data_IF_633582249625
#
_entry.id   IF_633582249625
#
_cell.length_a   1.000
_cell.length_b   1.000
_cell.length_c   1.000
_cell.angle_alpha   90.00
_cell.angle_beta   90.00
_cell.angle_gamma   90.00
#
_symmetry.space_group_name_H-M   'P 1'
#
loop_
_entity.id
_entity.type
_entity.pdbx_description
1 polymer ?
#
# COMPACT_ATOMS: atom_id res chain seq x y z
N UNK A 1 -1.46 19.58 -2.85
CA UNK A 1 -0.84 18.32 -2.55
C UNK A 1 -1.33 17.72 -3.40
N UNK A 2 -0.27 16.91 -3.98
CA UNK A 2 -0.30 15.88 -5.29
C UNK A 2 -0.38 14.34 -4.83
N UNK A 3 -0.28 13.50 -4.51
CA UNK A 3 -0.08 11.90 -4.27
C UNK A 3 -0.29 11.25 -5.54
N UNK A 4 0.66 10.20 -5.64
CA UNK A 4 0.75 9.18 -6.85
C UNK A 4 0.78 7.75 -5.89
N UNK A 5 0.08 7.00 -6.88
CA UNK A 5 0.51 5.22 -6.64
C UNK A 5 0.85 5.04 -7.61
N UNK A 6 1.87 4.26 -7.16
CA UNK A 6 2.81 3.39 -8.19
C UNK A 6 2.82 2.45 -8.20
N UNK A 7 2.65 0.92 -9.16
CA UNK A 7 2.71 -0.42 -9.39
C UNK A 7 1.20 -0.50 -9.42
N UNK A 8 1.97 -1.63 -8.25
CA UNK A 8 0.40 -2.47 -8.02
C UNK A 8 -1.28 -2.59 -8.15
N UNK A 9 -1.87 -3.37 -8.77
CA UNK A 9 -3.42 -3.39 -8.76
C UNK A 9 -3.52 -5.05 -8.54
N UNK A 10 -4.83 -4.91 -7.70
CA UNK A 10 -5.09 -7.07 -8.00
C UNK A 10 -7.15 -6.58 -7.70
N UNK A 11 -7.52 -7.75 -7.91
CA UNK A 11 -8.86 -7.68 -7.42
C UNK A 11 -8.76 -8.97 -6.63
N UNK A 12 -9.39 -8.11 -5.21
CA UNK A 12 -9.51 -9.56 -4.43
C UNK A 12 -10.83 -9.92 -4.80
N UNK A 13 -10.61 -11.36 -4.78
CA UNK A 13 -11.92 -12.36 -4.73
C UNK A 13 -12.71 -12.58 -3.31
N UNK A 14 -13.70 -12.60 -2.83
CA UNK A 14 -13.93 -13.07 -1.39
C UNK A 14 -15.30 -14.41 -1.91
N UNK A 15 -14.53 -15.74 -1.87
CA UNK A 15 -15.13 -16.67 -2.61
C UNK A 15 -16.41 -17.21 -1.85
N UNK A 16 -16.14 -16.49 -0.48
CA UNK A 16 -18.07 -17.16 0.48
C UNK A 16 -19.06 -15.88 -0.40
N UNK A 17 -18.43 -14.73 -0.23
CA UNK A 17 -19.31 -13.53 -0.28
C UNK A 17 -19.87 -13.77 -2.02
N UNK A 18 -19.36 -13.84 -2.76
CA UNK A 18 -19.11 -14.20 -4.56
C UNK A 18 -19.22 -12.61 -5.13
N UNK A 19 -17.85 -12.23 -4.78
CA UNK A 19 -18.08 -10.25 -4.40
C UNK A 19 -16.46 -10.50 -5.25
N UNK A 20 -16.32 -9.38 -6.04
CA UNK A 20 -14.40 -8.80 -6.19
C UNK A 20 -14.69 -7.87 -6.42
N UNK A 21 -13.26 -6.92 -4.87
CA UNK A 21 -13.45 -5.78 -4.90
C UNK A 21 -12.07 -5.24 -5.39
N UNK A 22 -11.90 -4.30 -5.68
CA UNK A 22 -10.74 -3.87 -6.34
C UNK A 22 -9.76 -3.06 -5.42
N UNK A 23 -8.28 -3.15 -5.57
CA UNK A 23 -7.59 -3.25 -4.49
C UNK A 23 -5.99 -3.24 -5.06
N UNK A 24 -4.88 -3.28 -4.13
CA UNK A 24 -3.32 -3.14 -4.28
C UNK A 24 -2.88 -2.03 -3.39
N UNK A 25 -2.00 -2.20 -2.85
CA UNK A 25 -1.38 -1.29 -2.16
C UNK A 25 -1.18 0.20 -2.66
N UNK A 26 -0.55 0.30 -4.08
CA UNK A 26 -0.37 1.78 -4.48
C UNK A 26 -1.64 2.15 -5.03
N UNK A 27 -2.89 1.36 -5.65
CA UNK A 27 -4.07 1.85 -5.59
C UNK A 27 -4.87 2.63 -3.99
N UNK A 28 -4.40 1.55 -3.54
CA UNK A 28 -5.24 1.96 -1.98
C UNK A 28 -4.44 3.48 -1.67
N UNK A 29 -3.47 3.82 -1.43
CA UNK A 29 -2.76 4.71 -1.01
C UNK A 29 -3.03 6.26 -2.32
N UNK A 30 -3.44 5.56 -3.60
CA UNK A 30 -3.67 7.09 -4.22
C UNK A 30 -5.47 7.07 -4.05
N UNK A 31 -6.25 6.29 -3.38
CA UNK A 31 -7.60 6.69 -3.25
C UNK A 31 -7.65 6.90 -1.62
N UNK A 32 -7.48 6.52 -1.14
CA UNK A 32 -7.40 7.23 0.76
C UNK A 32 -6.41 8.77 0.24
N UNK A 33 -5.77 9.08 -0.60
CA UNK A 33 -5.37 10.37 -0.65
C UNK A 33 -6.25 11.56 -1.37
N UNK A 34 -6.86 10.97 -1.94
CA UNK A 34 -7.90 11.25 -2.83
C UNK A 34 -9.20 11.33 -1.87
N UNK A 35 -9.43 10.67 -0.84
CA UNK A 35 -10.56 10.89 0.07
C UNK A 35 -10.26 11.74 1.25
N UNK A 36 -8.77 11.78 1.41
CA UNK A 36 -8.37 12.74 2.68
C UNK A 36 -8.25 14.59 1.76
N UNK A 37 -9.09 14.80 0.40
CA UNK A 37 -9.28 15.60 -0.39
C UNK A 37 -7.70 16.43 -1.20
N UNK A 38 -7.40 15.36 -1.11
CA UNK A 38 -5.89 15.37 -1.84
C UNK A 38 -6.54 15.52 -3.57
N UNK A 39 -5.13 16.03 -4.85
CA UNK A 39 -5.54 15.35 -5.68
C UNK A 39 -4.07 13.75 -5.63
N UNK A 40 -4.55 12.87 -6.77
CA UNK A 40 -4.51 11.92 -6.73
C UNK A 40 -4.59 11.17 -8.04
N UNK A 41 -3.46 10.61 -8.23
CA UNK A 41 -3.72 9.65 -9.30
C UNK A 41 -2.72 7.95 -8.96
N UNK A 42 -3.35 7.30 -9.81
CA UNK A 42 -2.90 6.21 -10.15
C UNK A 42 -1.61 5.88 -11.19
N UNK A 43 -0.50 5.37 -11.38
CA UNK A 43 0.27 4.74 -12.47
C UNK A 43 0.49 3.07 -12.43
N UNK A 44 0.07 2.71 -13.28
CA UNK A 44 0.29 1.10 -13.15
C UNK A 44 0.05 0.41 -14.30
N UNK A 45 -0.59 -1.05 -14.79
CA UNK A 45 -0.67 -1.44 -15.61
C UNK A 45 -2.01 -2.39 -15.49
N UNK A 46 -2.58 -2.27 -16.12
CA UNK A 46 -4.14 -3.17 -16.41
C UNK A 46 -4.02 -3.64 -17.55
N UNK A 47 -4.57 -5.13 -17.10
CA UNK A 47 -4.97 -6.13 -18.09
C UNK A 47 -5.99 -5.63 -19.18
N UNK A 48 -5.89 -6.47 -20.13
CA UNK A 48 -6.67 -5.97 -21.28
C UNK A 48 -8.22 -7.12 -21.38
N UNK A 49 -8.53 -7.27 -19.82
CA UNK A 49 -9.55 -8.15 -19.92
C UNK A 49 -11.07 -7.27 -18.96
N UNK A 50 -11.88 -7.77 -18.82
CA UNK A 50 -12.68 -7.48 -17.97
C UNK A 50 -12.85 -7.07 -16.63
N UNK A 51 -11.45 -7.99 -15.67
CA UNK A 51 -11.07 -6.96 -14.16
C UNK A 51 -10.31 -6.14 -14.91
N UNK A 52 -9.57 -5.81 -15.41
CA UNK A 52 -8.95 -4.86 -15.45
C UNK A 52 -9.73 -3.40 -15.78
N UNK A 53 -10.34 -3.43 -17.15
CA UNK A 53 -11.71 -2.56 -17.09
C UNK A 53 -12.62 -2.44 -15.95
N UNK A 54 -12.78 -3.26 -15.15
CA UNK A 54 -13.46 -2.96 -13.79
C UNK A 54 -12.24 -2.16 -12.53
N UNK A 55 -11.09 -2.59 -12.80
CA UNK A 55 -9.63 -1.62 -11.81
C UNK A 55 -10.39 -0.08 -12.22
N UNK A 56 -10.16 -0.26 -13.35
CA UNK A 56 -9.61 1.27 -13.80
C UNK A 56 -11.03 1.99 -13.87
N UNK A 57 -12.20 1.66 -13.97
CA UNK A 57 -13.32 2.03 -13.74
C UNK A 57 -14.15 2.19 -12.28
N UNK A 58 -13.25 1.42 -11.56
CA UNK A 58 -13.44 1.56 -10.09
C UNK A 58 -13.00 2.73 -9.43
N UNK A 59 -11.23 2.71 -9.31
CA UNK A 59 -10.26 3.55 -9.33
C UNK A 59 -10.78 5.61 -9.95
N UNK A 60 -10.96 4.94 -11.15
CA UNK A 60 -11.46 6.41 -11.55
C UNK A 60 -12.57 7.22 -10.86
N UNK A 61 -13.62 6.31 -10.25
CA UNK A 61 -14.57 6.48 -9.63
C UNK A 61 -14.63 7.14 -8.31
N UNK A 62 -13.53 6.80 -7.72
CA UNK A 62 -12.87 7.37 -6.36
C UNK A 62 -12.35 9.21 -6.70
N UNK A 63 -12.66 9.28 -8.09
CA UNK A 63 -11.50 11.06 -8.61
C UNK A 63 -10.17 10.57 -8.80
N UNK A 64 -9.63 9.55 -8.83
CA UNK A 64 -8.26 9.34 -8.51
C UNK A 64 -8.04 9.33 -10.59
N UNK A 65 -6.81 9.94 -10.86
CA UNK A 65 -6.77 9.91 -12.20
C UNK A 65 -5.84 8.90 -12.81
N UNK A 66 -6.29 8.29 -13.74
CA UNK A 66 -6.09 6.57 -14.28
C UNK A 66 -4.78 7.00 -16.06
N UNK A 67 -5.10 8.09 -16.48
CA UNK A 67 -4.70 8.56 -17.86
C UNK A 67 -3.62 8.13 -18.14
N UNK A 68 -2.53 8.21 -17.32
CA UNK A 68 -1.11 7.48 -17.51
C UNK A 68 -0.57 5.81 -17.63
N UNK A 69 -2.22 5.30 -17.02
CA UNK A 69 -1.52 3.75 -17.03
C UNK A 69 -1.92 3.13 -17.94
N UNK A 70 -0.66 1.90 -18.09
CA UNK A 70 -1.06 1.23 -19.68
C UNK A 70 -2.06 0.25 -19.38
N UNK A 71 -2.12 -0.35 -20.48
CA UNK A 71 -3.58 -1.49 -21.08
C UNK A 71 -2.29 -2.35 -21.75
N UNK A 72 -1.96 -3.40 -21.06
CA UNK A 72 -1.40 -4.57 -21.80
C UNK A 72 -2.04 -6.26 -21.82
N UNK A 73 -2.01 -6.36 -23.06
CA UNK A 73 -2.20 -8.08 -23.53
C UNK A 73 -1.98 -9.17 -22.28
N UNK A 74 -3.29 -9.76 -21.71
CA UNK A 74 -2.90 -10.60 -20.72
C UNK A 74 -4.17 -10.28 -19.28
N UNK A 75 -4.05 -11.34 -18.21
CA UNK A 75 -4.76 -10.97 -17.16
C UNK A 75 -4.66 -10.57 -16.27
N UNK A 76 -5.51 -9.88 -15.65
CA UNK A 76 -5.76 -9.01 -14.54
C UNK A 76 -4.87 -9.61 -13.11
N UNK A 77 -4.30 -9.42 -12.19
CA UNK A 77 -4.14 -10.27 -10.85
C UNK A 77 -5.41 -9.99 -10.21
N UNK A 78 -5.30 -11.49 -9.66
CA UNK A 78 -6.61 -11.70 -8.80
C UNK A 78 -6.40 -12.61 -7.65
N UNK A 79 -6.58 -12.30 -6.37
CA UNK A 79 -6.04 -12.85 -5.17
C UNK A 79 -7.14 -13.24 -4.70
N UNK A 80 -7.69 -14.67 -3.85
CA UNK A 80 -8.75 -15.33 -3.98
C UNK A 80 -8.48 -15.27 -1.86
N UNK A 81 -9.70 -14.92 -1.15
CA UNK A 81 -10.11 -14.69 -0.36
C UNK A 81 -11.28 -15.44 -0.05
N UNK A 82 -11.29 -15.69 1.56
CA UNK A 82 -12.52 -16.46 2.15
C UNK A 82 -12.90 -15.54 3.55
N UNK A 83 -13.51 -15.38 4.63
CA UNK A 83 -13.87 -15.14 5.50
C UNK A 83 -14.02 -15.98 6.31
N UNK A 84 -13.35 -15.99 7.45
CA UNK A 84 -13.44 -17.68 8.19
C UNK A 84 -13.54 -16.76 9.79
N UNK A 85 -14.22 -17.07 10.24
CA UNK A 85 -14.66 -16.62 11.99
C UNK A 85 -14.06 -15.34 11.86
N UNK A 86 -14.17 -14.47 11.34
CA UNK A 86 -14.36 -12.53 11.21
C UNK A 86 -12.51 -12.37 10.54
N UNK A 87 -11.73 -13.38 10.57
CA UNK A 87 -10.48 -13.41 9.74
C UNK A 87 -10.46 -13.51 8.58
N UNK A 88 -9.32 -12.90 7.26
CA UNK A 88 -9.19 -13.50 6.09
C UNK A 88 -8.23 -14.50 5.96
N UNK A 89 -8.90 -15.44 5.30
CA UNK A 89 -8.05 -16.67 4.81
C UNK A 89 -7.49 -16.32 3.52
N UNK A 90 -6.25 -16.68 3.28
CA UNK A 90 -6.17 -16.51 1.80
C UNK A 90 -5.76 -17.65 1.23
N UNK A 91 -6.47 -17.56 0.20
CA UNK A 91 -6.33 -19.16 -1.05
C UNK A 91 -5.27 -19.47 -1.70
N UNK A 92 -5.08 -18.09 -2.31
CA UNK A 92 -4.33 -18.54 -3.05
C UNK A 92 -4.37 -17.01 -4.39
N UNK A 93 -3.61 -17.15 -5.41
CA UNK A 93 -3.43 -16.03 -6.57
C UNK A 93 -2.98 -16.08 -7.50
N UNK A 94 -3.34 -15.48 -8.72
CA UNK A 94 -2.78 -16.06 -10.53
C UNK A 94 -1.66 -15.20 -10.32
N UNK A 95 -0.62 -15.36 -9.48
CA UNK A 95 0.73 -14.68 -9.76
C UNK A 95 0.57 -13.24 -10.05
N UNK A 96 -0.38 -11.99 -9.46
CA UNK A 96 -0.88 -11.06 -9.62
C UNK A 96 -0.59 -10.56 -11.33
N UNK A 97 -0.98 -11.19 -12.40
CA UNK A 97 -1.35 -11.23 -13.97
C UNK A 97 -0.38 -10.33 -14.55
N UNK A 98 -0.72 -9.39 -15.13
CA UNK A 98 -0.12 -8.82 -16.29
C UNK A 98 1.03 -8.22 -15.75
N UNK A 99 0.56 -7.28 -14.20
CA UNK A 99 1.21 -6.03 -13.42
C UNK A 99 2.49 -6.53 -13.32
N UNK A 100 2.69 -8.01 -12.83
CA UNK A 100 3.58 -8.82 -12.05
C UNK A 100 4.13 -8.78 -13.41
N UNK A 101 3.56 -9.75 -14.38
CA UNK A 101 4.50 -10.24 -15.49
C UNK A 101 5.39 -9.04 -16.39
N UNK A 102 4.55 -8.08 -16.35
CA UNK A 102 5.29 -6.65 -17.18
C UNK A 102 4.94 -5.51 -16.68
N UNK A 103 5.56 -5.22 -15.25
CA UNK A 103 5.49 -4.08 -15.05
C UNK A 103 6.06 -2.83 -15.41
N UNK A 104 5.48 -1.70 -14.66
CA UNK A 104 5.92 -0.30 -15.68
C UNK A 104 7.13 -0.18 -15.28
N UNK A 105 7.51 0.51 -16.32
CA UNK A 105 8.81 0.70 -16.39
C UNK A 105 8.74 2.43 -16.72
N UNK A 106 9.41 3.42 -15.78
CA UNK A 106 9.44 5.02 -15.94
C UNK A 106 10.46 5.01 -17.26
N UNK A 107 9.88 5.75 -17.90
CA UNK A 107 10.59 6.46 -19.09
C UNK A 107 11.24 8.11 -18.34
N UNK A 108 11.40 8.73 -19.82
CA UNK A 108 11.33 10.20 -19.04
C UNK A 108 10.13 10.88 -19.03
N UNK A 109 8.89 10.69 -20.08
CA UNK A 109 7.65 11.44 -19.81
C UNK A 109 6.92 11.00 -18.71
N UNK A 110 6.94 9.80 -18.33
CA UNK A 110 6.67 9.32 -17.08
C UNK A 110 7.55 9.77 -15.58
N UNK A 111 8.83 9.80 -15.97
CA UNK A 111 9.49 10.68 -15.04
C UNK A 111 9.16 11.93 -14.51
N UNK A 112 9.16 12.84 -15.68
CA UNK A 112 8.59 14.41 -15.78
C UNK A 112 7.11 14.46 -15.06
N UNK A 113 6.25 12.62 -15.31
CA UNK A 113 4.96 13.01 -14.54
C UNK A 113 4.90 12.91 -13.38
N UNK A 114 5.75 12.15 -12.78
CA UNK A 114 6.00 11.39 -10.95
C UNK A 114 6.46 12.94 -10.78
N UNK A 115 7.58 13.66 -11.37
CA UNK A 115 7.94 15.10 -10.10
C UNK A 115 6.85 15.75 -10.40
N UNK A 116 5.71 16.01 -10.52
CA UNK A 116 4.49 16.92 -10.40
C UNK A 116 3.99 16.32 -8.90
N UNK A 117 4.30 15.47 -8.40
CA UNK A 117 3.81 14.86 -7.36
C UNK A 117 4.41 15.10 -5.93
N UNK A 118 3.82 15.26 -4.94
CA UNK A 118 4.65 16.02 -4.26
C UNK A 118 5.06 14.43 -3.11
N UNK A 119 4.07 13.08 -3.51
CA UNK A 119 4.79 11.73 -2.81
C UNK A 119 4.45 10.76 -4.15
N UNK A 120 5.14 10.13 -4.55
CA UNK A 120 4.79 8.67 -5.01
C UNK A 120 5.09 8.21 -3.87
N UNK A 121 3.99 6.51 -3.90
CA UNK A 121 4.35 5.26 -3.26
C UNK A 121 4.28 4.26 -3.83
N UNK A 122 4.90 3.21 -3.43
CA UNK A 122 4.93 1.50 -3.95
C UNK A 122 5.33 0.57 -3.07
N UNK A 123 5.14 -0.63 -3.41
CA UNK A 123 4.99 -1.65 -2.90
C UNK A 123 5.92 -2.97 -3.30
N UNK A 124 6.24 -3.72 -2.60
CA UNK A 124 6.68 -5.08 -2.42
C UNK A 124 6.05 -5.37 -3.56
N UNK A 125 4.94 -5.79 -3.94
CA UNK A 125 3.80 -6.36 -5.34
C UNK A 125 3.90 -5.36 -6.19
N UNK A 126 4.58 -4.01 -6.39
CA UNK A 126 4.87 -3.66 -7.68
C UNK A 126 5.56 -3.96 -8.75
N UNK A 127 6.95 -4.86 -7.92
CA UNK A 127 7.80 -5.21 -8.88
C UNK A 127 9.01 -4.16 -9.59
N UNK A 128 8.75 -2.65 -8.75
CA UNK A 128 9.06 -1.55 -8.87
C UNK A 128 10.64 -1.00 -8.44
N UNK A 129 11.32 -1.96 -7.99
CA UNK A 129 12.32 -2.05 -7.19
C UNK A 129 13.57 -1.20 -7.61
N UNK A 130 13.77 -1.74 -9.37
CA UNK A 130 14.66 -1.04 -10.33
C UNK A 130 14.53 0.24 -10.45
N UNK A 131 12.88 0.74 -10.63
CA UNK A 131 12.51 2.08 -11.19
C UNK A 131 12.89 3.20 -9.61
N UNK A 132 13.29 2.58 -8.80
CA UNK A 132 12.91 3.67 -7.66
C UNK A 132 14.23 4.73 -7.43
N UNK A 133 15.67 4.11 -8.06
CA UNK A 133 16.90 4.78 -8.07
C UNK A 133 16.90 5.66 -9.46
N UNK A 134 15.64 5.49 -9.95
CA UNK A 134 14.98 6.52 -11.28
C UNK A 134 14.84 7.93 -10.17
N UNK A 135 13.92 7.71 -9.25
CA UNK A 135 13.59 8.78 -8.95
C UNK A 135 14.36 9.61 -8.02
N UNK A 136 15.78 9.30 -7.45
CA UNK A 136 16.63 9.88 -6.89
C UNK A 136 16.73 11.52 -7.59
N UNK A 137 16.71 12.51 -7.03
CA UNK A 137 17.09 13.49 -7.54
C UNK A 137 15.61 14.28 -7.85
N UNK A 138 14.40 13.94 -7.96
CA UNK A 138 13.28 14.32 -7.61
C UNK A 138 12.78 15.35 -6.44
N UNK A 139 12.32 16.24 -6.38
CA UNK A 139 11.57 16.48 -5.23
C UNK A 139 10.51 15.64 -4.36
N UNK A 140 10.01 14.92 -5.63
CA UNK A 140 8.85 13.81 -5.07
C UNK A 140 9.22 13.10 -4.14
N UNK A 141 8.56 13.07 -2.57
CA UNK A 141 9.12 11.93 -1.54
C UNK A 141 8.76 10.67 -2.11
N UNK A 142 9.41 9.68 -1.71
CA UNK A 142 9.18 8.09 -1.65
C UNK A 142 8.91 7.36 -0.57
N UNK A 143 7.38 6.75 -0.90
CA UNK A 143 6.80 5.95 0.17
C UNK A 143 7.32 4.27 -0.26
N UNK A 144 7.84 3.32 0.71
CA UNK A 144 7.46 2.11 0.14
C UNK A 144 6.64 1.26 0.96
N UNK A 145 6.58 0.18 1.08
CA UNK A 145 5.52 -1.03 1.84
C UNK A 145 6.04 -1.97 1.45
N UNK A 146 7.21 -2.65 2.33
CA UNK A 146 7.86 -4.10 2.30
C UNK A 146 7.21 -4.92 3.27
N UNK A 147 5.23 -4.49 3.72
CA UNK A 147 4.79 -5.45 4.12
C UNK A 147 4.98 -6.37 5.13
N UNK A 148 4.69 -7.73 5.44
CA UNK A 148 4.58 -8.34 6.39
C UNK A 148 5.50 -9.83 6.48
N UNK A 149 6.06 -9.86 4.96
CA UNK A 149 6.88 -11.14 4.47
C UNK A 149 8.49 -11.03 4.67
N UNK A 150 9.24 -11.94 5.37
CA UNK A 150 10.30 -12.14 5.94
C UNK A 150 11.44 -11.62 4.53
N UNK A 151 11.35 -12.54 3.31
CA UNK A 151 11.65 -12.67 2.29
C UNK A 151 11.82 -10.90 1.59
N UNK A 152 11.12 -9.78 1.85
CA UNK A 152 11.54 -8.67 1.96
C UNK A 152 12.26 -7.32 2.99
N UNK A 153 12.29 -8.47 3.64
CA UNK A 153 13.40 -8.22 5.26
C UNK A 153 14.39 -8.04 4.94
N UNK A 154 15.22 -9.00 3.81
CA UNK A 154 16.57 -9.55 3.98
C UNK A 154 17.60 -8.57 3.88
N UNK A 155 18.73 -8.46 3.97
CA UNK A 155 19.69 -7.39 4.33
C UNK A 155 19.65 -6.93 2.52
N UNK A 156 19.77 -8.13 1.28
CA UNK A 156 19.92 -7.68 0.38
C UNK A 156 18.44 -6.92 -0.37
N UNK A 157 17.83 -7.07 -0.02
CA UNK A 157 16.19 -6.42 -0.37
C UNK A 157 16.16 -5.11 0.13
N UNK A 158 16.58 -4.80 1.54
CA UNK A 158 16.49 -3.69 2.05
C UNK A 158 17.64 -2.68 1.46
N UNK A 159 18.82 -3.52 0.94
CA UNK A 159 19.95 -2.49 0.84
C UNK A 159 19.29 -1.68 -0.86
N UNK A 160 18.73 -2.78 -1.67
CA UNK A 160 18.03 -2.06 -2.65
C UNK A 160 16.76 -1.32 -3.06
N UNK A 161 16.00 -1.33 -1.99
CA UNK A 161 14.72 -0.23 -1.87
C UNK A 161 15.19 0.65 -0.72
N UNK A 162 15.37 0.71 0.61
CA UNK A 162 15.72 1.93 1.86
C UNK A 162 16.57 2.74 1.12
N UNK A 163 17.78 3.08 0.21
CA UNK A 163 18.48 4.03 0.14
C UNK A 163 17.82 5.33 -0.58
N UNK A 164 16.43 4.25 -1.46
CA UNK A 164 15.95 5.51 -2.05
C UNK A 164 14.12 5.52 -1.78
N UNK A 165 14.17 5.12 -0.72
CA UNK A 165 12.58 5.98 -0.10
C UNK A 165 12.87 6.57 0.94
N UNK A 166 12.08 7.73 1.11
CA UNK A 166 11.97 8.49 2.01
C UNK A 166 11.39 7.85 3.65
N UNK A 167 10.08 7.12 2.79
CA UNK A 167 9.53 6.73 4.43
C UNK A 167 8.99 5.36 3.81
N UNK A 168 9.28 4.63 4.48
CA UNK A 168 9.35 2.94 4.51
C UNK A 168 8.09 2.39 5.79
N UNK A 169 7.28 1.79 4.92
CA UNK A 169 6.00 1.12 5.90
C UNK A 169 6.44 -0.35 6.22
N UNK A 170 6.31 -0.96 7.16
CA UNK A 170 6.26 -2.21 7.42
C UNK A 170 4.88 -2.97 8.68
N UNK A 171 4.49 -4.00 8.23
CA UNK A 171 3.47 -4.77 8.98
C UNK A 171 3.90 -5.66 9.51
N UNK A 172 3.90 -5.07 11.33
CA UNK A 172 4.66 -5.69 12.37
C UNK A 172 3.75 -6.12 13.33
N UNK A 173 2.45 -7.05 12.99
CA UNK A 173 1.67 -6.99 14.02
C UNK A 173 2.02 -8.68 14.69
N UNK A 174 2.54 -9.64 13.85
CA UNK A 174 3.46 -10.71 14.48
C UNK A 174 4.41 -10.54 15.73
N UNK A 175 5.34 -9.57 15.62
CA UNK A 175 6.50 -9.02 15.90
C UNK A 175 6.22 -8.44 17.52
N UNK A 176 6.84 -8.52 18.76
CA UNK A 176 7.21 -8.13 19.51
C UNK A 176 7.90 -6.03 19.27
N UNK A 177 7.52 -5.72 20.42
CA UNK A 177 7.90 -4.35 20.45
C UNK A 177 9.04 -3.77 19.97
N UNK A 178 10.25 -5.14 21.16
CA UNK A 178 11.46 -4.65 20.57
C UNK A 178 11.84 -5.25 19.25
N UNK A 179 11.33 -6.70 18.49
CA UNK A 179 11.94 -6.56 17.29
C UNK A 179 11.57 -5.70 16.11
N UNK A 180 10.19 -5.56 16.20
CA UNK A 180 9.50 -4.07 15.84
C UNK A 180 11.05 -3.47 15.68
N UNK A 181 11.21 -2.38 16.68
CA UNK A 181 11.74 -0.94 16.91
C UNK A 181 13.50 -1.61 16.49
N UNK A 182 13.85 -3.11 16.29
CA UNK A 182 15.13 -3.01 15.78
C UNK A 182 15.02 -3.40 14.41
N UNK A 183 14.23 -3.60 14.02
CA UNK A 183 13.69 -3.81 12.43
C UNK A 183 13.49 -2.31 12.01
N UNK A 184 12.90 -1.38 12.50
CA UNK A 184 13.04 0.03 12.10
C UNK A 184 14.45 0.85 11.79
N UNK A 185 15.32 -0.02 13.13
CA UNK A 185 16.51 0.62 12.91
C UNK A 185 17.41 0.57 12.38
N UNK A 186 17.49 -0.79 11.42
CA UNK A 186 17.84 -1.48 10.78
C UNK A 186 17.55 -0.61 9.03
N UNK A 187 16.38 -0.68 9.13
CA UNK A 187 15.70 -0.32 8.08
C UNK A 187 16.23 1.61 7.62
N UNK A 188 16.07 2.22 8.68
CA UNK A 188 16.95 3.63 8.91
C UNK A 188 18.87 3.39 8.29
N UNK A 189 19.08 2.52 9.30
CA UNK A 189 20.33 2.31 9.23
C UNK A 189 20.83 2.14 7.61
N UNK A 190 19.79 1.09 6.57
CA UNK A 190 20.12 1.07 5.27
C UNK A 190 19.55 2.33 4.31
N UNK A 191 19.58 3.20 4.72
CA UNK A 191 19.41 4.53 3.96
C UNK A 191 17.81 5.45 4.16
N UNK A 192 16.64 4.50 4.94
CA UNK A 192 15.10 5.25 4.70
C UNK A 192 15.98 6.19 5.59
N UNK A 193 14.81 7.56 5.37
CA UNK A 193 14.68 8.28 6.08
C UNK A 193 14.06 8.79 7.37
N UNK A 194 12.67 8.26 7.18
CA UNK A 194 12.01 7.67 8.17
C UNK A 194 11.14 6.08 7.79
N UNK A 195 11.36 5.31 8.71
CA UNK A 195 10.20 4.07 9.02
C UNK A 195 9.28 3.83 9.86
N UNK A 196 7.74 3.25 9.57
CA UNK A 196 7.15 3.01 10.05
C UNK A 196 6.33 1.37 9.96
N UNK A 197 6.07 1.00 11.29
CA UNK A 197 5.53 0.05 11.26
C UNK A 197 4.26 0.07 12.23
N UNK A 198 3.31 -0.81 11.22
CA UNK A 198 1.71 -0.79 12.32
C UNK A 198 1.79 -2.03 12.59
N UNK A 199 1.21 -1.88 13.79
CA UNK A 199 1.03 -3.61 14.61
C UNK A 199 -0.22 -3.96 14.98
N UNK A 200 -1.26 -3.40 14.22
CA UNK A 200 -2.63 -4.00 13.93
C UNK A 200 -3.17 -3.47 15.38
N UNK A 201 -3.69 -3.80 16.36
CA UNK A 201 -4.42 -3.60 17.80
C UNK A 201 -3.28 -3.39 18.69
N UNK A 202 -1.88 -3.39 18.67
CA UNK A 202 -1.08 -3.02 19.72
C UNK A 202 -0.66 -1.34 18.02
N UNK A 203 -1.02 -0.54 17.45
CA UNK A 203 -0.99 0.73 17.59
C UNK A 203 0.10 0.89 16.21
N UNK A 204 1.52 2.00 16.32
CA UNK A 204 1.92 1.79 15.68
C UNK A 204 3.28 2.64 15.71
N UNK A 205 4.72 2.28 15.56
CA UNK A 205 5.91 3.01 15.69
C UNK A 205 6.29 3.75 14.54
N UNK A 206 7.26 4.81 14.46
CA UNK A 206 7.62 5.77 13.72
C UNK A 206 8.94 5.92 14.22
N UNK A 207 10.07 5.52 13.64
CA UNK A 207 11.29 5.88 14.07
C UNK A 207 12.30 6.67 12.03
N UNK A 208 12.85 8.25 12.88
CA UNK A 208 13.60 8.64 11.96
C UNK A 208 15.28 8.79 12.08
N UNK A 209 15.55 7.99 12.65
CA UNK A 209 17.22 7.55 12.84
C UNK A 209 17.60 7.86 13.80
N UNK A 210 16.58 9.08 14.58
CA UNK A 210 17.24 9.71 15.99
C UNK A 210 15.62 9.61 17.38
N UNK A 211 14.51 9.73 16.44
CA UNK A 211 13.55 9.52 18.08
C UNK A 211 12.55 8.85 17.26
N UNK A 212 12.20 7.41 18.67
CA UNK A 212 11.03 6.84 18.17
C UNK A 212 9.61 7.24 18.90
N UNK A 213 8.65 7.43 18.18
CA UNK A 213 7.54 7.78 18.35
C UNK A 213 6.53 6.41 18.56
N UNK A 214 5.45 6.49 19.43
CA UNK A 214 4.89 5.34 18.83
C UNK A 214 3.11 5.58 19.14
N UNK A 215 2.37 4.99 18.91
CA UNK A 215 0.76 5.50 18.99
C UNK A 215 -0.20 4.13 19.10
N UNK A 216 -1.10 4.33 20.11
CA UNK A 216 -2.21 3.23 20.33
C UNK A 216 -3.03 3.18 18.98
N UNK A 217 -3.39 1.97 18.89
CA UNK A 217 -4.28 1.72 17.83
C UNK A 217 -5.74 2.30 18.42
N UNK A 218 -6.26 3.20 17.51
CA UNK A 218 -7.81 3.86 17.53
C UNK A 218 -8.66 2.47 17.31
N UNK A 219 -8.88 2.11 18.84
CA UNK A 219 -9.97 0.82 18.19
C UNK A 219 -11.56 1.26 18.17
N UNK A 220 -11.93 0.42 17.18
CA UNK A 220 -13.47 0.28 17.21
C UNK A 220 -14.08 0.01 18.72
N UNK A 221 -15.06 0.15 18.73
CA UNK A 221 -15.93 0.11 20.59
C UNK A 221 -16.56 -1.18 20.65
N UNK A 222 -16.94 -1.46 19.31
CA UNK A 222 -17.66 -2.60 19.41
C UNK A 222 -16.87 -3.32 18.18
N UNK A 223 -16.06 -4.63 18.37
CA UNK A 223 -15.57 -5.50 17.51
C UNK A 223 -16.60 -6.42 16.16
N UNK A 224 -17.92 -5.67 17.08
CA UNK A 224 -18.89 -6.35 15.61
C UNK A 224 -19.48 -5.20 14.70
N UNK A 225 -18.59 -4.11 15.10
CA UNK A 225 -18.73 -3.27 14.06
C UNK A 225 -18.02 -3.16 12.58
N UNK A 226 -16.84 -3.53 13.22
CA UNK A 226 -15.48 -4.31 12.32
C UNK A 226 -16.15 -4.79 10.79
N UNK A 227 -15.87 -4.16 10.04
CA UNK A 227 -16.44 -4.94 8.69
C UNK A 227 -15.56 -5.83 7.57
N UNK A 228 -14.58 -4.85 7.42
CA UNK A 228 -13.11 -5.37 7.21
C UNK A 228 -11.83 -4.69 7.42
N UNK A 229 -10.51 -5.45 7.56
CA UNK A 229 -9.45 -4.86 7.74
C UNK A 229 -8.49 -4.89 6.63
N UNK A 230 -9.11 -5.11 5.66
CA UNK A 230 -8.89 -4.59 4.22
C UNK A 230 -8.19 -3.56 4.03
N UNK A 231 -6.91 -3.16 3.75
CA UNK A 231 -6.37 -1.71 3.04
C UNK A 231 -6.15 -0.76 4.54
N UNK A 232 -6.09 -1.27 5.59
CA UNK A 232 -6.23 -0.63 7.07
C UNK A 232 -4.54 -0.28 7.04
N UNK A 233 -3.62 -0.86 6.42
CA UNK A 233 -2.06 -0.47 7.05
C UNK A 233 -1.98 0.94 5.97
N UNK A 234 -2.63 0.75 4.42
CA UNK A 234 -2.23 1.94 3.72
C UNK A 234 -2.94 2.87 4.26
N UNK A 235 -4.64 3.03 4.77
CA UNK A 235 -5.05 4.09 4.80
C UNK A 235 -4.12 4.40 6.28
N UNK A 236 -3.51 3.47 7.00
CA UNK A 236 -2.36 4.47 8.14
C UNK A 236 -1.95 5.36 7.22
N UNK A 237 -0.97 4.41 6.60
CA UNK A 237 0.04 4.80 5.78
C UNK A 237 -0.23 6.04 5.34
N UNK A 238 -1.21 6.21 4.44
CA UNK A 238 -1.68 7.32 3.61
C UNK A 238 -1.77 8.42 4.38
N UNK A 239 -2.78 8.41 6.19
CA UNK A 239 -3.15 9.55 7.05
C UNK A 239 -1.98 9.96 7.95
N UNK A 240 -1.24 9.10 7.68
CA UNK A 240 0.57 9.65 8.29
C UNK A 240 1.00 10.53 7.16
N UNK A 241 1.33 10.25 6.42
CA UNK A 241 1.64 10.62 5.27
C UNK A 241 1.20 11.97 4.26
N UNK A 242 -0.19 12.18 4.76
CA UNK A 242 -0.55 13.39 4.56
C UNK A 242 -0.61 14.40 5.50
N UNK A 243 -0.80 13.74 6.45
CA UNK A 243 -0.37 14.54 8.13
C UNK A 243 0.94 15.47 7.98
N UNK A 244 1.92 14.51 7.54
CA UNK A 244 3.31 15.24 7.22
C UNK A 244 3.47 16.01 5.95
N UNK A 245 2.92 15.77 5.42
CA UNK A 245 2.80 16.92 3.62
C UNK A 245 2.17 17.89 4.38
N UNK A 246 0.64 17.84 4.71
CA UNK A 246 0.51 18.97 5.82
C UNK A 246 0.86 20.16 6.65
N UNK A 247 2.38 19.19 7.08
CA UNK A 247 3.01 19.68 8.04
C UNK A 247 3.95 20.36 7.70
N UNK A 248 4.26 20.25 6.29
CA UNK A 248 5.79 21.30 5.43
C UNK A 248 6.23 20.17 5.39
N UNK A 249 6.33 18.24 5.54
CA UNK A 249 7.51 17.63 5.24
C UNK A 249 7.72 17.36 3.43
N UNK A 250 8.80 17.21 3.08
CA UNK A 250 9.04 17.72 1.71
C UNK A 250 10.61 16.79 1.67
N UNK A 251 11.46 16.55 0.47
CA UNK A 251 12.16 16.00 0.12
C UNK A 251 13.64 16.84 1.17
N UNK A 252 13.77 18.40 1.21
CA UNK A 252 14.21 19.11 1.99
C UNK A 252 14.02 19.27 3.15
N UNK A 253 13.09 19.30 3.80
CA UNK A 253 12.74 19.59 5.40
C UNK A 253 11.87 18.20 5.98
N UNK A 254 13.09 17.88 6.68
CA UNK A 254 12.76 16.61 7.46
C UNK A 254 11.35 16.87 8.65
N UNK A 255 10.75 15.74 8.80
CA UNK A 255 9.62 15.75 9.87
C UNK A 255 10.20 15.97 11.50
N UNK A 256 9.67 17.27 12.23
CA UNK A 256 9.90 17.27 13.49
C UNK A 256 9.21 16.46 14.26
N UNK A 257 9.55 15.90 15.50
CA UNK A 257 9.13 15.01 16.46
C UNK A 257 7.56 14.88 16.66
N UNK A 258 7.44 16.59 16.65
CA UNK A 258 6.17 16.74 17.23
C UNK A 258 4.95 16.35 16.05
N UNK A 259 5.43 16.32 14.37
CA UNK A 259 4.68 16.71 13.55
C UNK A 259 4.42 14.73 12.92
N UNK A 260 5.31 14.26 13.51
CA UNK A 260 5.35 12.70 13.80
C UNK A 260 4.26 12.43 14.68
N UNK A 261 4.32 12.66 15.88
CA UNK A 261 3.47 12.13 16.81
C UNK A 261 1.67 12.57 16.07
N UNK A 262 1.92 14.13 15.63
CA UNK A 262 0.59 14.35 15.00
C UNK A 262 0.05 13.45 14.19
N UNK A 263 0.94 13.01 12.87
CA UNK A 263 1.20 11.98 11.71
C UNK A 263 0.00 10.68 12.17
N UNK A 264 1.27 10.11 13.33
CA UNK A 264 0.48 9.21 13.71
C UNK A 264 -0.54 9.12 14.34
N UNK A 265 -1.18 9.92 15.12
CA UNK A 265 -2.72 10.16 15.02
C UNK A 265 -3.79 9.91 13.91
N UNK A 266 -3.31 10.38 13.42
CA UNK A 266 -4.44 10.99 11.73
C UNK A 266 -4.10 9.60 11.14
N UNK A 267 -2.91 8.88 11.09
CA UNK A 267 -3.02 7.26 10.73
C UNK A 267 -3.53 6.64 11.28
N UNK A 268 -3.92 6.48 12.68
CA UNK A 268 -4.59 5.62 13.63
C UNK A 268 -6.16 6.16 13.25
N UNK A 269 -6.49 7.47 13.08
CA UNK A 269 -7.86 7.92 12.50
C UNK A 269 -8.29 6.83 11.34
N UNK A 270 -7.54 7.62 10.58
CA UNK A 270 -7.77 6.88 8.91
C UNK A 270 -8.20 5.18 8.93
N UNK A 271 -7.09 4.61 9.45
CA UNK A 271 -6.87 3.42 9.57
C UNK A 271 -8.25 2.81 10.72
N UNK A 272 -9.28 3.72 11.37
CA UNK A 272 -10.00 3.68 11.78
C UNK A 272 -11.57 3.54 11.11
N UNK A 273 -11.27 4.26 10.07
CA UNK A 273 -11.93 4.76 9.39
C UNK A 273 -12.36 3.87 8.30
N UNK A 274 -11.35 2.95 8.19
CA UNK A 274 -11.47 1.72 7.27
C UNK A 274 -12.06 0.78 7.56
N UNK A 275 -11.70 0.61 8.58
CA UNK A 275 -12.27 -0.70 9.34
C UNK A 275 -13.80 -0.99 8.93
N UNK A 276 -14.01 -0.34 9.03
CA UNK A 276 -15.80 0.16 9.21
C UNK A 276 -16.38 0.24 7.12
N UNK A 277 -15.00 -0.14 6.36
CA UNK A 277 -15.80 0.15 4.81
C UNK A 277 -15.11 -1.75 4.40
N UNK A 278 -16.08 -2.07 3.63
CA UNK A 278 -15.88 -3.23 2.79
C UNK A 278 -14.73 -3.27 1.42
N UNK A 279 -14.52 -4.80 2.03
CA UNK A 279 -12.91 -4.83 0.76
C UNK A 279 -11.82 -3.37 1.27
N UNK A 280 -10.53 -3.22 0.27
CA UNK A 280 -9.95 -2.10 0.42
C UNK A 280 -10.59 -0.39 0.61
N UNK A 281 -11.73 -0.12 -0.63
CA UNK A 281 -12.23 1.19 -0.69
C UNK A 281 -13.41 0.88 -1.23
N UNK A 282 -13.92 -0.12 -0.98
CA UNK A 282 -15.39 -0.36 -1.24
C UNK A 282 -15.47 -0.79 -3.15
N UNK A 283 -16.50 -0.61 -3.55
CA UNK A 283 -16.75 -0.74 -5.01
C UNK A 283 -17.00 -2.43 -5.62
N UNK A 284 -17.32 -3.19 -4.58
CA UNK A 284 -17.49 -4.70 -4.71
C UNK A 284 -18.36 -4.74 -6.07
N UNK A 285 -18.29 -5.70 -6.77
CA UNK A 285 -19.16 -6.72 -7.72
C UNK A 285 -19.28 -7.86 -7.78
N UNK A 286 -20.25 -8.18 -7.86
CA UNK A 286 -20.98 -9.84 -7.79
C UNK A 286 -19.43 -10.53 -8.98
N UNK A 287 -19.34 -11.28 -8.45
CA UNK A 287 -18.00 -12.15 -9.35
C UNK A 287 -18.84 -12.76 -10.35
N UNK A 288 -18.32 -12.87 -11.43
CA UNK A 288 -19.08 -13.23 -13.09
C UNK A 288 -18.60 -14.39 -13.42
N UNK A 289 -18.12 -15.12 -12.44
CA UNK A 289 -17.74 -16.83 -12.63
C UNK A 289 -17.35 -17.45 -11.05
N UNK A 290 -17.70 -18.68 -10.96
CA UNK A 290 -17.38 -19.66 -9.48
C UNK A 290 -15.69 -19.73 -9.60
N UNK A 291 -15.24 -19.44 -8.86
CA UNK A 291 -13.91 -20.02 -8.56
C UNK A 291 -13.77 -21.04 -8.88
N UNK A 292 -12.92 -21.44 -9.88
CA UNK A 292 -12.32 -22.95 -10.19
C UNK A 292 -11.14 -23.08 -9.68
N UNK A 293 -11.31 -23.79 -8.04
CA UNK A 293 -10.31 -24.01 -7.57
C UNK A 293 -9.30 -24.56 -8.05
N UNK A 294 -9.14 -25.43 -9.33
CA UNK A 294 -7.94 -26.09 -9.66
C UNK A 294 -7.04 -25.02 -10.19
N UNK A 295 -7.50 -23.89 -10.67
CA UNK A 295 -6.60 -22.80 -11.11
C UNK A 295 -5.80 -21.82 -10.81
N UNK A 296 -5.73 -21.76 -9.16
CA UNK A 296 -5.13 -21.50 -8.02
C UNK A 296 -3.32 -21.81 -7.68
N UNK A 297 -2.69 -21.03 -7.95
CA UNK A 297 -1.64 -21.59 -6.85
C UNK A 297 -1.90 -21.74 -5.77
N UNK A 298 -1.47 -22.18 -5.01
CA UNK A 298 -1.36 -22.09 -3.26
C UNK A 298 -0.39 -21.75 -3.04
N UNK A 299 -0.38 -20.57 -2.45
CA UNK A 299 0.84 -19.88 -2.35
C UNK A 299 1.93 -21.45 -0.97
N UNK A 300 3.17 -21.56 -1.76
CA UNK A 300 3.65 -22.15 -0.66
C UNK A 300 4.50 -21.35 0.32
N UNK A 301 3.32 -21.68 1.28
CA UNK A 301 3.84 -20.85 2.69
C UNK A 301 3.21 -21.85 3.82
N UNK A 302 3.56 -23.14 3.48
CA UNK A 302 3.97 -24.08 4.66
C UNK A 302 4.98 -24.81 4.25
N UNK A 303 5.65 -23.62 4.89
CA UNK A 303 7.27 -24.65 6.16
C UNK A 303 7.79 -23.59 7.32
#
# INVERSE_FOLDING_TARGET
>A
MRVLGFGDNIVDRFVDRGIDYPGGNSVNVAVYARRLGLEAAYLGVFGDDDLGRFLGESIAAQGVAVDRCAVRAGETGVSVLRVDDGDRVFLGWNGGGVTVREPLVLDDGLLEYVSSFDLAHSSVYSRSESELPKLAGLDTLVSFDLSSEEEFRTPSYLDRVCPHADLVLLSCSHLDGAATRALLAEVVRRGARLALATRGVDGAIAYDGRVTVETPARRVADPREIIDTMGCGDAFLTGFAVALLRGGWSAHTPPRRHLIERALREGAETAYGQCLVEGAFGCGRPTGQPAVASMWRASEREK
#
